data_IF_098415631311
#
_entry.id   IF_098415631311
#
_cell.length_a   1.000
_cell.length_b   1.000
_cell.length_c   1.000
_cell.angle_alpha   90.00
_cell.angle_beta   90.00
_cell.angle_gamma   90.00
#
_symmetry.space_group_name_H-M   'P 1'
#
loop_
_entity.id
_entity.type
_entity.pdbx_description
1 polymer ?
#
# COMPACT_ATOMS: atom_id res chain seq x y z
N UNK A 1 38.36 60.52 18.49
CA UNK A 1 38.33 59.46 18.42
C UNK A 1 36.99 59.42 17.41
N UNK A 2 37.04 58.69 16.01
CA UNK A 2 36.04 58.54 15.02
C UNK A 2 35.60 57.35 15.81
N UNK A 3 34.49 57.27 15.64
CA UNK A 3 33.73 55.35 15.23
C UNK A 3 33.28 55.29 14.06
N UNK A 4 33.97 54.73 13.00
CA UNK A 4 32.99 54.18 11.91
C UNK A 4 32.43 52.76 12.51
N UNK A 5 30.91 52.96 11.85
CA UNK A 5 29.85 51.99 12.21
C UNK A 5 30.13 51.23 11.00
N UNK A 6 30.71 49.95 10.71
CA UNK A 6 30.14 49.07 9.59
C UNK A 6 28.49 48.83 9.26
N UNK A 7 27.66 49.00 8.84
CA UNK A 7 26.62 48.34 8.79
C UNK A 7 26.81 47.22 7.47
N UNK A 8 26.68 46.42 8.65
CA UNK A 8 26.61 44.39 7.41
C UNK A 8 25.24 44.81 7.39
N UNK A 9 25.21 44.82 5.95
CA UNK A 9 23.98 44.46 5.46
C UNK A 9 23.98 43.15 5.05
N UNK A 10 23.44 41.65 6.04
CA UNK A 10 22.80 40.70 5.50
C UNK A 10 22.12 40.43 4.59
N UNK A 11 22.36 40.08 3.45
CA UNK A 11 21.85 39.75 2.36
C UNK A 11 20.98 38.49 2.84
N UNK A 12 19.60 38.58 2.90
CA UNK A 12 18.91 37.45 3.56
C UNK A 12 18.40 37.18 2.42
N UNK A 13 19.03 35.98 1.23
CA UNK A 13 18.53 34.98 0.45
C UNK A 13 17.56 34.09 0.22
N UNK A 14 16.57 34.61 0.62
CA UNK A 14 15.30 33.99 0.31
C UNK A 14 15.20 33.42 -0.81
N UNK A 15 15.66 32.01 -0.76
CA UNK A 15 15.54 30.66 -1.87
C UNK A 15 13.86 30.82 -2.13
N UNK A 16 13.07 30.64 -3.45
CA UNK A 16 12.15 30.60 -3.24
C UNK A 16 11.82 29.27 -3.69
N UNK A 17 11.07 28.40 -2.01
CA UNK A 17 10.50 27.48 -1.77
C UNK A 17 9.55 26.95 -3.38
N UNK A 18 10.21 26.17 -4.26
CA UNK A 18 9.16 25.95 -5.28
C UNK A 18 8.27 24.51 -4.36
N UNK A 19 7.44 24.32 -3.95
CA UNK A 19 6.64 24.15 -3.23
C UNK A 19 6.14 22.30 -4.59
N UNK A 20 7.34 22.23 -5.17
CA UNK A 20 6.67 20.56 -6.19
C UNK A 20 5.85 19.79 -5.27
N UNK A 21 4.26 19.41 -5.55
CA UNK A 21 3.29 19.37 -5.30
C UNK A 21 3.28 17.49 -4.90
N UNK A 22 4.52 17.29 -4.60
CA UNK A 22 4.39 15.70 -4.45
C UNK A 22 3.53 14.75 -3.98
N UNK A 23 2.73 13.69 -4.48
CA UNK A 23 2.07 12.83 -3.98
C UNK A 23 2.29 12.28 -2.36
N UNK A 24 1.69 12.18 -1.41
CA UNK A 24 2.48 11.69 -0.15
C UNK A 24 3.27 10.85 -0.22
N UNK A 25 3.37 9.29 -0.62
CA UNK A 25 4.41 8.51 -1.28
C UNK A 25 5.44 8.45 -1.89
N UNK A 26 5.60 9.62 -2.67
CA UNK A 26 6.73 10.48 -3.49
C UNK A 26 7.34 11.90 -2.82
N UNK A 27 7.00 11.67 -1.36
CA UNK A 27 7.58 13.25 -0.63
C UNK A 27 8.80 12.55 -0.01
N UNK A 28 9.90 13.51 -0.39
CA UNK A 28 11.12 13.49 0.74
C UNK A 28 10.54 13.35 1.97
N UNK A 29 10.13 14.16 2.55
CA UNK A 29 9.57 14.37 3.92
C UNK A 29 9.37 13.14 4.69
N UNK A 30 8.87 11.95 3.91
CA UNK A 30 7.96 11.21 4.37
C UNK A 30 8.83 9.44 4.31
N UNK A 31 10.20 9.97 2.93
CA UNK A 31 10.54 8.38 2.69
C UNK A 31 11.41 7.59 3.96
N UNK A 32 11.34 8.49 4.64
CA UNK A 32 12.04 7.70 6.25
C UNK A 32 10.90 6.41 6.90
N UNK A 33 9.76 6.54 5.96
CA UNK A 33 8.88 5.60 6.76
C UNK A 33 7.73 5.10 5.50
N UNK A 34 8.71 5.22 4.48
CA UNK A 34 8.20 4.76 2.79
C UNK A 34 9.03 3.75 2.43
N UNK A 35 10.07 2.55 3.32
CA UNK A 35 10.89 1.74 3.03
C UNK A 35 10.30 0.12 2.90
N UNK A 36 9.63 -0.16 2.03
CA UNK A 36 9.21 -1.57 1.59
C UNK A 36 9.61 -2.72 2.33
N UNK A 37 10.88 -2.62 2.82
CA UNK A 37 11.81 -4.70 2.74
C UNK A 37 11.49 -4.58 4.50
N UNK A 38 10.67 -3.33 5.05
CA UNK A 38 9.99 -3.72 6.89
C UNK A 38 8.97 -4.19 6.20
N UNK A 39 7.94 -4.46 5.18
CA UNK A 39 6.84 -4.78 5.01
C UNK A 39 7.08 -6.37 4.39
N UNK A 40 8.05 -6.47 3.59
CA UNK A 40 7.92 -7.85 2.90
C UNK A 40 8.79 -8.75 3.64
N UNK A 41 9.76 -8.57 4.43
CA UNK A 41 10.64 -9.51 5.01
C UNK A 41 9.70 -9.79 6.21
N UNK A 42 8.70 -9.38 6.97
CA UNK A 42 8.05 -9.63 8.01
C UNK A 42 7.71 -10.75 7.87
N UNK A 43 7.92 -11.95 9.28
CA UNK A 43 7.28 -13.42 9.29
C UNK A 43 5.97 -13.09 10.20
N UNK A 44 5.43 -12.46 9.73
CA UNK A 44 3.56 -12.61 10.07
C UNK A 44 2.86 -12.56 8.74
N UNK A 45 1.51 -12.93 9.38
CA UNK A 45 0.52 -12.99 8.16
C UNK A 45 -0.01 -11.27 8.16
N UNK A 46 0.08 -10.87 6.84
CA UNK A 46 -0.66 -9.65 6.81
C UNK A 46 -1.92 -9.60 6.85
N UNK A 47 -3.19 -8.80 7.20
CA UNK A 47 -4.32 -8.75 6.86
C UNK A 47 -4.58 -7.74 6.16
N UNK A 48 -4.95 -7.52 5.27
CA UNK A 48 -6.12 -6.59 4.80
C UNK A 48 -6.96 -5.65 5.70
N UNK A 49 -7.27 -4.84 6.70
CA UNK A 49 -7.62 -4.25 7.80
C UNK A 49 -9.02 -3.60 6.82
N UNK A 50 -8.78 -2.51 5.88
CA UNK A 50 -9.34 -1.74 5.49
C UNK A 50 -9.37 -1.51 3.73
N UNK A 51 -9.90 -0.76 2.74
CA UNK A 51 -9.47 -0.36 1.70
C UNK A 51 -10.89 0.65 0.96
N UNK A 52 -10.52 1.28 0.36
CA UNK A 52 -11.42 2.41 -0.39
C UNK A 52 -11.86 2.33 -2.13
N UNK A 53 -11.56 1.14 -2.23
CA UNK A 53 -11.24 0.69 -3.42
C UNK A 53 -12.59 -0.98 -3.61
N UNK A 54 -13.01 -1.17 -4.94
CA UNK A 54 -13.52 -2.25 -4.91
C UNK A 54 -14.39 -2.26 -3.87
N UNK A 55 -15.61 -1.31 -3.29
CA UNK A 55 -16.40 -1.68 -1.95
C UNK A 55 -17.58 -2.43 -1.84
N UNK A 56 -18.01 -2.42 -3.59
CA UNK A 56 -19.25 -3.41 -3.55
C UNK A 56 -18.39 -5.01 -3.40
N UNK A 57 -17.17 -5.58 -3.26
CA UNK A 57 -16.63 -6.94 -3.29
C UNK A 57 -17.44 -7.48 -2.16
N UNK A 58 -17.86 -9.19 -2.26
CA UNK A 58 -18.38 -9.84 -1.19
C UNK A 58 -17.04 -10.57 -0.58
N UNK A 59 -15.55 -10.88 -0.67
CA UNK A 59 -14.77 -10.87 -0.10
C UNK A 59 -13.89 -10.33 0.86
N UNK A 60 -13.95 -11.06 2.04
CA UNK A 60 -13.65 -10.78 3.21
C UNK A 60 -12.04 -11.60 3.78
N UNK A 61 -11.47 -11.16 4.73
CA UNK A 61 -10.11 -11.55 5.37
C UNK A 61 -9.42 -12.11 4.43
N UNK A 62 -8.99 -11.03 3.65
CA UNK A 62 -7.85 -10.66 2.52
C UNK A 62 -6.56 -11.01 3.87
N UNK A 63 -5.86 -11.35 2.96
CA UNK A 63 -4.15 -11.62 3.75
C UNK A 63 -3.33 -12.21 2.84
N UNK A 64 -1.94 -11.96 3.27
CA UNK A 64 -0.70 -12.15 2.53
C UNK A 64 0.10 -13.01 3.70
N UNK A 65 0.80 -14.34 2.98
CA UNK A 65 1.94 -15.14 4.02
C UNK A 65 2.96 -14.42 3.03
N UNK A 66 4.16 -14.09 3.46
CA UNK A 66 5.54 -14.46 2.89
C UNK A 66 6.17 -15.75 2.70
N UNK A 67 5.98 -16.47 1.44
CA UNK A 67 6.37 -18.25 1.83
C UNK A 67 7.66 -18.08 0.92
N UNK A 68 8.74 -17.08 0.34
CA UNK A 68 10.02 -17.31 0.40
C UNK A 68 10.62 -16.21 -0.23
N UNK A 69 12.08 -15.60 0.07
CA UNK A 69 12.31 -15.02 -0.76
C UNK A 69 12.96 -15.49 -1.81
N UNK A 70 13.12 -15.15 -3.21
CA UNK A 70 13.34 -15.04 -4.43
C UNK A 70 15.40 -14.54 -4.79
N UNK A 71 14.94 -13.49 -4.55
CA UNK A 71 15.80 -12.42 -4.73
C UNK A 71 16.10 -11.07 -3.89
N UNK A 72 17.22 -10.67 -3.47
CA UNK A 72 16.93 -9.52 -2.80
C UNK A 72 15.64 -8.33 -3.36
N UNK A 73 15.20 -8.43 -4.53
CA UNK A 73 13.96 -7.57 -4.84
C UNK A 73 12.80 -8.67 -5.00
N UNK A 74 13.00 -10.16 -4.98
CA UNK A 74 11.73 -10.86 -5.03
C UNK A 74 11.10 -11.47 -4.39
N UNK A 75 10.15 -11.65 -4.11
CA UNK A 75 9.16 -12.72 -3.21
C UNK A 75 8.16 -12.81 -3.48
N UNK A 76 8.30 -14.27 -2.83
CA UNK A 76 6.77 -15.16 -3.17
C UNK A 76 5.92 -14.97 -1.73
N UNK A 77 4.71 -14.74 -2.01
CA UNK A 77 3.30 -14.54 -1.55
C UNK A 77 2.43 -15.44 -1.56
N UNK A 78 1.71 -16.09 -0.63
CA UNK A 78 0.50 -16.38 -0.87
C UNK A 78 -0.63 -15.58 -0.48
N UNK A 79 -1.40 -15.35 -1.19
CA UNK A 79 -2.77 -14.35 -1.33
C UNK A 79 -4.14 -15.32 -0.18
N UNK A 80 -4.57 -14.91 0.63
CA UNK A 80 -5.84 -15.80 0.57
C UNK A 80 -7.16 -14.67 1.11
N UNK A 81 -8.34 -14.80 0.38
CA UNK A 81 -9.58 -13.97 0.96
C UNK A 81 -10.85 -15.18 0.71
N UNK A 82 -11.83 -14.63 2.13
CA UNK A 82 -12.64 -15.78 1.84
C UNK A 82 -13.71 -14.87 1.10
N UNK A 83 -14.20 -15.91 0.22
CA UNK A 83 -15.41 -15.91 -0.67
C UNK A 83 -16.73 -15.28 -0.12
N UNK A 84 -16.90 -14.24 0.39
CA UNK A 84 -18.36 -14.15 1.09
C UNK A 84 -18.22 -13.08 1.87
N UNK A 85 -19.26 -13.01 2.85
CA UNK A 85 -19.59 -12.40 4.12
C UNK A 85 -19.53 -13.25 5.39
N UNK A 86 -19.84 -14.15 5.28
CA UNK A 86 -20.14 -15.05 6.22
C UNK A 86 -19.06 -15.56 6.84
N UNK A 87 -19.19 -16.30 8.32
CA UNK A 87 -17.89 -17.13 9.02
C UNK A 87 -17.58 -18.10 8.26
N UNK A 88 -18.91 -18.77 8.15
CA UNK A 88 -18.84 -20.10 6.90
C UNK A 88 -18.34 -20.61 5.34
N UNK A 89 -18.44 -19.13 4.86
CA UNK A 89 -17.84 -19.17 3.49
C UNK A 89 -16.54 -19.78 3.21
N UNK A 90 -16.26 -20.42 2.47
CA UNK A 90 -14.83 -20.85 1.51
C UNK A 90 -13.94 -19.81 1.39
N UNK A 91 -12.28 -20.06 1.53
CA UNK A 91 -11.40 -19.36 1.32
C UNK A 91 -10.89 -20.48 -0.29
N UNK A 92 -10.41 -18.38 -0.65
CA UNK A 92 -9.49 -18.97 -2.15
C UNK A 92 -8.46 -18.34 -2.22
N UNK A 93 -7.03 -18.94 -2.39
CA UNK A 93 -5.47 -18.73 -2.09
C UNK A 93 -5.14 -18.81 -3.69
N UNK A 94 -4.53 -17.96 -3.54
CA UNK A 94 -3.20 -17.60 -4.88
C UNK A 94 -1.88 -17.30 -4.39
N UNK A 95 -1.00 -17.91 -5.08
CA UNK A 95 0.27 -17.69 -5.17
C UNK A 95 0.63 -16.60 -5.97
N UNK A 96 1.40 -15.43 -5.58
CA UNK A 96 2.09 -14.34 -6.45
C UNK A 96 3.28 -14.19 -6.07
N UNK A 97 4.19 -13.75 -7.07
CA UNK A 97 5.47 -12.49 -7.02
C UNK A 97 4.89 -11.39 -7.32
N UNK A 98 5.43 -10.55 -5.88
CA UNK A 98 5.98 -9.30 -5.55
C UNK A 98 7.31 -9.14 -5.79
N UNK A 99 7.67 -7.63 -6.92
CA UNK A 99 8.97 -7.54 -7.36
C UNK A 99 8.73 -5.92 -7.04
N UNK A 100 10.51 -5.63 -6.01
CA UNK A 100 10.37 -4.58 -5.57
C UNK A 100 10.99 -3.61 -6.21
N UNK A 101 10.51 -1.80 -6.37
CA UNK A 101 11.03 -0.88 -7.12
C UNK A 101 11.31 -0.15 -6.63
N UNK A 102 11.75 1.65 -6.92
CA UNK A 102 11.63 2.46 -6.62
C UNK A 102 11.01 3.28 -7.32
N UNK A 103 10.39 3.92 -6.70
CA UNK A 103 9.93 5.72 -7.26
C UNK A 103 9.97 7.03 -7.23
N UNK A 104 9.82 7.92 -7.82
CA UNK A 104 10.11 9.17 -7.79
C UNK A 104 11.89 9.35 -7.18
N UNK A 105 12.08 9.97 -6.12
CA UNK A 105 13.43 10.19 -5.70
C UNK A 105 13.74 9.81 -4.73
N UNK A 106 13.16 8.06 -4.20
CA UNK A 106 13.41 7.47 -3.36
C UNK A 106 15.32 6.48 -3.58
N UNK A 107 15.58 6.61 -2.41
CA UNK A 107 17.06 5.99 -2.17
C UNK A 107 16.81 4.74 -2.08
N UNK A 108 15.85 3.89 -1.58
CA UNK A 108 15.06 2.99 -1.58
C UNK A 108 14.14 2.62 -1.80
N UNK A 109 14.33 1.11 -1.75
CA UNK A 109 12.77 0.35 -2.24
C UNK A 109 11.35 1.06 -1.44
N UNK A 110 10.46 1.24 -2.13
CA UNK A 110 9.50 1.95 -1.28
C UNK A 110 8.13 0.54 -2.44
N UNK A 111 8.13 0.67 -3.33
CA UNK A 111 6.92 0.17 -4.43
C UNK A 111 7.46 -1.47 -4.89
N UNK A 112 5.69 -2.13 -4.96
CA UNK A 112 6.14 -3.34 -5.11
C UNK A 112 5.07 -3.68 -6.43
N UNK A 113 5.39 -4.14 -7.46
CA UNK A 113 4.60 -5.12 -8.90
C UNK A 113 4.07 -6.51 -7.89
N UNK A 114 2.63 -6.49 -8.23
CA UNK A 114 2.11 -7.81 -7.95
C UNK A 114 1.51 -8.02 -9.20
N UNK A 115 1.22 -9.11 -10.10
CA UNK A 115 0.90 -9.77 -11.20
C UNK A 115 0.04 -10.80 -10.66
N UNK A 116 -1.46 -10.52 -10.83
CA UNK A 116 -2.29 -11.68 -10.42
C UNK A 116 -3.14 -12.17 -11.48
N UNK A 117 -3.84 -13.20 -11.88
CA UNK A 117 -4.45 -14.00 -13.07
C UNK A 117 -5.90 -13.01 -12.85
N UNK A 118 -6.27 -12.62 -13.76
CA UNK A 118 -7.50 -12.35 -13.41
C UNK A 118 -9.28 -12.74 -13.45
N UNK A 119 -8.79 -14.12 -13.53
CA UNK A 119 -9.77 -14.79 -12.63
C UNK A 119 -9.98 -14.74 -11.30
N UNK A 120 -9.55 -13.81 -10.25
CA UNK A 120 -9.63 -13.47 -9.09
C UNK A 120 -10.33 -12.34 -8.79
N UNK A 121 -10.33 -11.35 -9.98
CA UNK A 121 -11.59 -10.12 -10.07
C UNK A 121 -13.08 -10.55 -10.84
N UNK A 122 -13.55 -11.01 -10.14
CA UNK A 122 -15.02 -11.12 -10.34
C UNK A 122 -15.68 -9.84 -11.12
N UNK A 123 -15.48 -8.71 -11.01
CA UNK A 123 -15.59 -7.35 -11.27
C UNK A 123 -15.12 -7.37 -12.58
N UNK A 124 -14.24 -8.04 -12.99
CA UNK A 124 -13.51 -7.91 -14.78
C UNK A 124 -13.61 -9.00 -15.44
N UNK A 125 -14.46 -10.04 -14.53
CA UNK A 125 -14.83 -11.23 -15.55
C UNK A 125 -16.30 -11.40 -16.50
N UNK A 126 -16.62 -10.30 -15.82
CA UNK A 126 -17.93 -9.61 -16.99
C UNK A 126 -17.23 -9.01 -18.36
N UNK A 127 -16.09 -9.24 -18.90
CA UNK A 127 -15.76 -8.68 -20.23
C UNK A 127 -14.72 -10.08 -20.75
N UNK A 128 -14.83 -11.15 -20.52
CA UNK A 128 -14.41 -12.17 -21.01
C UNK A 128 -15.20 -13.53 -21.95
N UNK A 129 -16.80 -13.01 -21.96
CA UNK A 129 -17.57 -13.24 -22.29
C UNK A 129 -17.63 -14.07 -23.71
N UNK A 130 -16.66 -13.17 -24.28
CA UNK A 130 -16.48 -13.42 -25.86
C UNK A 130 -15.18 -14.46 -25.66
N UNK A 131 -15.77 -15.29 -25.23
CA UNK A 131 -15.34 -16.93 -26.59
C UNK A 131 -13.44 -16.95 -26.83
N UNK A 132 -12.58 -16.44 -26.55
CA UNK A 132 -11.38 -17.07 -26.75
C UNK A 132 -10.24 -16.07 -25.84
N UNK A 133 -9.13 -16.96 -25.56
CA UNK A 133 -7.92 -16.34 -25.16
C UNK A 133 -7.61 -15.92 -24.13
N UNK A 134 -6.50 -16.61 -23.15
CA UNK A 134 -5.88 -16.19 -22.05
C UNK A 134 -6.45 -15.15 -20.82
N UNK A 135 -7.35 -14.90 -20.11
CA UNK A 135 -7.57 -14.24 -19.04
C UNK A 135 -6.53 -13.11 -18.85
N UNK A 136 -6.42 -12.10 -18.98
CA UNK A 136 -5.20 -11.06 -18.94
C UNK A 136 -4.86 -11.04 -17.72
N UNK A 137 -3.55 -10.91 -17.64
CA UNK A 137 -3.01 -10.14 -16.21
C UNK A 137 -3.19 -9.05 -15.62
N UNK A 138 -3.72 -9.27 -14.36
CA UNK A 138 -3.73 -7.79 -13.27
C UNK A 138 -2.35 -7.32 -12.67
N UNK A 139 -2.18 -6.50 -13.41
CA UNK A 139 -0.86 -5.75 -12.79
C UNK A 139 -0.89 -4.86 -11.88
N UNK A 140 -0.79 -5.02 -10.87
CA UNK A 140 -0.76 -4.27 -9.69
C UNK A 140 0.32 -3.57 -9.05
N UNK A 141 0.10 -2.31 -9.02
CA UNK A 141 1.45 -1.69 -8.10
C UNK A 141 0.80 -0.98 -6.88
N UNK A 142 1.80 -1.19 -5.72
CA UNK A 142 1.59 -1.00 -4.82
C UNK A 142 2.80 0.04 -4.24
N UNK A 143 2.78 1.49 -3.45
CA UNK A 143 3.24 1.56 -2.68
C UNK A 143 3.38 2.07 -1.44
N UNK A 144 4.47 2.30 -0.61
CA UNK A 144 4.48 2.64 0.59
C UNK A 144 4.25 4.08 1.18
N UNK A 145 2.77 4.30 1.60
CA UNK A 145 2.92 5.60 1.79
C UNK A 145 3.51 5.59 3.10
N UNK A 146 2.85 5.16 4.35
CA UNK A 146 3.73 4.89 5.60
C UNK A 146 3.35 3.88 6.08
N UNK A 147 4.09 3.75 7.20
CA UNK A 147 3.93 2.52 8.52
C UNK A 147 4.21 2.91 9.79
N UNK A 148 4.03 2.76 10.91
CA UNK A 148 4.26 2.64 12.14
C UNK A 148 4.80 2.68 12.69
N UNK A 149 5.77 3.10 13.81
CA UNK A 149 6.66 3.13 14.70
C UNK A 149 7.26 1.04 15.07
N UNK A 150 5.69 0.75 15.64
CA UNK A 150 6.00 -0.89 15.94
C UNK A 150 5.75 -1.63 14.51
N UNK A 151 5.70 -1.01 13.36
CA UNK A 151 5.72 -2.34 11.83
C UNK A 151 4.51 -2.82 12.26
N UNK A 152 3.22 -2.41 12.98
CA UNK A 152 2.43 -3.38 12.82
C UNK A 152 1.19 -3.31 12.15
N UNK A 153 1.19 -1.88 10.96
CA UNK A 153 0.55 -1.03 10.15
C UNK A 153 1.23 -0.20 9.30
N UNK A 154 0.67 -0.87 8.01
CA UNK A 154 1.43 -0.30 6.56
C UNK A 154 -0.03 0.24 5.52
N UNK A 155 0.08 1.25 4.97
CA UNK A 155 -0.88 1.95 4.49
C UNK A 155 -0.64 2.24 2.96
N UNK A 156 -0.74 1.71 1.79
CA UNK A 156 -0.50 1.70 0.36
C UNK A 156 -1.09 2.63 -0.22
N UNK A 157 -1.13 2.54 -1.24
CA UNK A 157 -1.48 3.41 -2.76
C UNK A 157 -1.38 2.15 -3.45
N UNK A 158 -2.37 1.99 -4.11
CA UNK A 158 -2.48 0.93 -5.16
C UNK A 158 -2.72 1.51 -6.65
N UNK A 159 -2.15 0.73 -7.53
CA UNK A 159 -2.32 1.50 -9.11
C UNK A 159 -2.75 0.57 -9.61
N UNK A 160 -4.16 0.12 -10.35
CA UNK A 160 -4.44 -0.81 -11.13
C UNK A 160 -4.75 -0.15 -12.44
N UNK A 161 -4.40 0.84 -13.06
CA UNK A 161 -4.86 1.59 -14.11
C UNK A 161 -5.88 2.65 -13.77
N UNK A 162 -6.35 4.07 -14.31
CA UNK A 162 -6.99 4.99 -14.22
C UNK A 162 -6.51 6.08 -12.66
N UNK A 163 -7.37 6.90 -12.71
CA UNK A 163 -6.84 7.94 -11.89
C UNK A 163 -6.73 8.24 -10.72
N UNK A 164 -7.86 6.98 -9.93
CA UNK A 164 -8.14 7.57 -8.71
C UNK A 164 -7.22 7.06 -8.10
N UNK A 165 -6.98 7.51 -6.37
CA UNK A 165 -6.36 7.19 -5.97
C UNK A 165 -6.99 6.22 -5.09
N UNK A 166 -6.41 5.05 -5.18
CA UNK A 166 -6.58 3.76 -4.24
C UNK A 166 -5.95 3.21 -2.99
N UNK A 167 -6.47 2.85 -1.87
CA UNK A 167 -5.59 2.82 -0.78
C UNK A 167 -5.89 1.48 -0.34
N UNK A 168 -5.05 0.79 0.71
CA UNK A 168 -5.29 -0.18 1.76
C UNK A 168 -4.45 0.09 2.74
N UNK A 169 -4.98 -0.46 3.72
CA UNK A 169 -4.31 -0.71 5.31
C UNK A 169 -3.93 -1.90 5.32
N UNK A 170 -3.17 -2.38 5.69
CA UNK A 170 -2.63 -3.63 5.94
C UNK A 170 -2.19 -3.64 7.59
N UNK A 171 -2.42 -4.70 7.89
CA UNK A 171 -1.72 -4.68 9.83
C UNK A 171 -1.21 -6.62 9.84
N UNK A 172 -0.27 -6.15 11.03
CA UNK A 172 -0.25 -7.52 11.15
C UNK A 172 -1.14 -8.74 12.05
N UNK A 173 -0.96 -9.67 12.02
CA UNK A 173 -1.81 -10.75 12.47
C UNK A 173 -2.49 -10.57 14.28
N UNK A 174 -1.06 -10.14 14.95
CA UNK A 174 -0.93 -9.83 16.19
C UNK A 174 -1.83 -8.99 16.38
N UNK A 175 -2.04 -8.02 15.62
CA UNK A 175 -2.71 -6.43 15.86
C UNK A 175 -3.59 -6.07 15.08
N UNK A 176 -3.95 -6.39 14.25
CA UNK A 176 -5.04 -6.51 12.76
C UNK A 176 -6.87 -6.81 13.93
N UNK A 177 -6.70 -7.19 14.82
CA UNK A 177 -7.99 -7.22 16.14
C UNK A 177 -8.36 -6.08 16.41
N UNK A 178 -7.30 -5.33 16.71
CA UNK A 178 -7.65 -3.85 17.43
C UNK A 178 -7.95 -3.17 16.79
N UNK A 179 -7.45 -1.18 17.18
CA UNK A 179 -7.93 -0.14 16.00
C UNK A 179 -6.29 0.03 15.35
N UNK A 180 -6.58 0.23 14.25
CA UNK A 180 -5.77 1.13 13.22
C UNK A 180 -4.66 2.11 14.17
N UNK A 181 -3.64 1.96 13.91
CA UNK A 181 -2.98 2.43 14.94
C UNK A 181 -2.88 4.31 14.64
N UNK A 182 -3.04 5.43 15.20
CA UNK A 182 -3.00 6.81 14.75
C UNK A 182 -2.22 7.44 13.38
N UNK A 183 -1.11 6.80 13.28
CA UNK A 183 -0.37 7.20 12.42
C UNK A 183 -0.50 6.91 11.04
N UNK A 184 -0.77 5.34 10.96
CA UNK A 184 -1.93 4.97 9.80
C UNK A 184 -2.88 5.55 9.50
N UNK A 185 -3.74 5.96 10.70
CA UNK A 185 -5.56 5.88 10.47
C UNK A 185 -5.30 8.09 9.89
N UNK A 186 -4.62 8.32 9.90
CA UNK A 186 -4.36 9.85 9.75
C UNK A 186 -3.72 9.66 8.29
N UNK A 187 -2.93 9.31 8.10
CA UNK A 187 -2.48 9.57 6.74
C UNK A 187 -3.26 8.55 5.54
N UNK A 188 -4.25 7.45 6.02
CA UNK A 188 -5.28 7.11 5.08
C UNK A 188 -6.55 8.02 4.96
N UNK A 189 -6.95 8.29 6.88
CA UNK A 189 -8.51 9.43 6.09
C UNK A 189 -7.65 10.50 5.05
N UNK A 190 -6.67 11.17 5.02
CA UNK A 190 -6.24 12.46 4.57
C UNK A 190 -6.11 11.65 3.26
N UNK A 191 -5.18 10.84 3.01
CA UNK A 191 -5.14 10.74 1.35
C UNK A 191 -5.81 10.03 0.82
N UNK A 192 -6.44 9.11 1.33
CA UNK A 192 -7.46 8.42 0.72
C UNK A 192 -9.21 8.25 0.42
N UNK A 193 -9.40 9.20 -0.17
CA UNK A 193 -10.95 10.04 -0.29
C UNK A 193 -11.51 8.77 -0.55
N UNK A 194 -13.35 8.88 -0.18
CA UNK A 194 -14.11 8.10 -0.96
C UNK A 194 -14.78 7.34 0.34
N UNK A 195 -15.78 6.33 -0.04
CA UNK A 195 -16.02 4.88 1.36
C UNK A 195 -15.09 4.09 0.96
N UNK A 196 -14.92 3.61 2.05
CA UNK A 196 -13.74 2.58 2.64
C UNK A 196 -15.28 1.34 2.89
N UNK A 197 -14.32 -0.47 2.90
CA UNK A 197 -14.68 -1.42 2.99
C UNK A 197 -13.68 -1.83 3.85
N UNK A 198 -14.64 -2.16 5.51
CA UNK A 198 -13.81 -3.03 6.22
C UNK A 198 -13.87 -4.30 5.89
N UNK A 199 -12.49 -5.27 5.61
CA UNK A 199 -12.41 -6.32 5.53
C UNK A 199 -12.10 -7.70 5.93
N UNK A 200 -11.30 -6.63 7.50
CA UNK A 200 -10.96 -8.04 8.84
C UNK A 200 -12.08 -7.84 10.03
N UNK A 201 -13.06 -9.04 10.52
CA UNK A 201 -13.45 -9.21 11.13
C UNK A 201 -12.78 -10.38 11.97
N UNK A 202 -13.10 -10.24 13.64
CA UNK A 202 -12.74 -11.53 14.02
C UNK A 202 -12.68 -13.07 14.22
N UNK A 203 -13.84 -13.45 12.69
CA UNK A 203 -13.39 -14.66 12.23
C UNK A 203 -12.84 -14.90 11.13
N UNK A 204 -12.10 -14.17 11.12
CA UNK A 204 -10.77 -14.23 9.86
C UNK A 204 -9.82 -15.45 9.97
N UNK A 205 -9.45 -16.40 9.50
CA UNK A 205 -8.52 -17.34 10.03
C UNK A 205 -7.41 -17.48 8.96
#
# INVERSE_FOLDING_TARGET
>A
MIVVAFSFFFLVSTTPSNTEKYPYEEDPAHFSEQYILHVVTLHETLYTKSRNHQTSSNYRCQSADMIEKLSDTKYKYKLRARNGTLPADPYVEHEVQATLFKTGEHGDYNAANITMPNAIDDSLVSLSRSGGTTLPEVHTTMKLMTMNKEESCFVFVVIRGGNKKECEVLMTAKTVAGNIPKQCQDIYKQECSGPYLTLYDSTCV
#
